data_IF_696160860261
#
_entry.id   IF_696160860261
#
_cell.length_a   1.000
_cell.length_b   1.000
_cell.length_c   1.000
_cell.angle_alpha   90.00
_cell.angle_beta   90.00
_cell.angle_gamma   90.00
#
_symmetry.space_group_name_H-M   'P 1'
#
loop_
_entity.id
_entity.type
_entity.pdbx_description
1 polymer ?
#
# COMPACT_ATOMS: atom_id res chain seq x y z
N UNK A 1 -10.49 -8.66 1.96
CA UNK A 1 -10.92 -9.19 0.79
C UNK A 1 -10.74 -9.80 0.04
N UNK A 2 -9.24 -10.06 -0.76
CA UNK A 2 -8.77 -10.86 -1.76
C UNK A 2 -9.27 -12.28 -1.29
N UNK A 3 -9.11 -12.92 -0.20
CA UNK A 3 -9.19 -14.19 0.50
C UNK A 3 -10.75 -14.50 0.51
N UNK A 4 -11.85 -14.10 0.65
CA UNK A 4 -13.05 -13.57 0.65
C UNK A 4 -13.64 -13.98 -0.83
N UNK A 5 -12.63 -13.13 -1.51
CA UNK A 5 -13.44 -13.17 -3.14
C UNK A 5 -13.62 -14.41 -3.83
N UNK A 6 -14.46 -15.15 -3.54
CA UNK A 6 -15.13 -16.23 -4.06
C UNK A 6 -13.82 -17.15 -4.52
N UNK A 7 -13.25 -17.68 -3.70
CA UNK A 7 -12.33 -18.86 -4.41
C UNK A 7 -10.90 -18.18 -5.68
N UNK A 8 -10.81 -17.39 -6.04
CA UNK A 8 -10.12 -16.99 -7.23
C UNK A 8 -8.80 -15.78 -6.42
N UNK A 9 -8.67 -15.63 -5.53
CA UNK A 9 -7.31 -15.42 -4.69
C UNK A 9 -6.21 -16.71 -4.23
N UNK A 10 -5.58 -16.60 -3.85
CA UNK A 10 -4.85 -17.17 -3.15
C UNK A 10 -3.85 -16.11 -3.01
N UNK A 11 -3.70 -16.04 -1.52
CA UNK A 11 -2.84 -14.89 -0.78
C UNK A 11 -1.38 -15.31 -0.32
N UNK A 12 -0.37 -15.44 -0.93
CA UNK A 12 1.04 -15.44 -0.44
C UNK A 12 1.98 -14.37 0.47
N UNK A 13 2.58 -14.86 1.05
CA UNK A 13 3.26 -13.59 2.66
C UNK A 13 4.52 -13.91 1.74
N UNK A 14 5.69 -12.86 1.56
CA UNK A 14 6.42 -12.95 1.20
C UNK A 14 7.35 -11.87 2.10
N UNK A 15 8.70 -12.53 2.61
CA UNK A 15 9.62 -11.76 3.00
C UNK A 15 11.07 -11.49 2.47
N UNK A 16 12.02 -10.92 3.22
CA UNK A 16 13.52 -10.70 3.00
C UNK A 16 13.95 -12.52 3.38
N UNK A 17 13.51 -12.08 4.88
CA UNK A 17 13.57 -14.13 5.55
C UNK A 17 12.63 -14.81 5.82
N UNK A 18 12.66 -16.25 5.90
CA UNK A 18 11.47 -17.17 6.53
C UNK A 18 11.69 -16.83 7.83
N UNK A 19 11.38 -15.49 9.20
CA UNK A 19 11.29 -15.70 10.07
C UNK A 19 10.01 -14.92 10.37
N UNK A 20 9.62 -15.23 11.47
CA UNK A 20 8.16 -14.09 12.38
C UNK A 20 8.69 -12.83 11.97
N UNK A 21 7.68 -11.46 11.52
CA UNK A 21 7.86 -10.14 11.88
C UNK A 21 7.02 -9.74 12.53
N UNK A 22 7.69 -9.09 13.47
CA UNK A 22 6.64 -8.31 14.02
C UNK A 22 6.42 -6.64 13.63
N UNK A 23 5.08 -6.73 13.69
CA UNK A 23 4.15 -5.93 13.18
C UNK A 23 4.63 -4.25 14.29
N UNK A 24 4.06 -3.18 13.36
CA UNK A 24 4.01 -2.00 14.41
C UNK A 24 2.86 -2.40 15.79
N UNK A 25 1.85 -3.00 15.61
CA UNK A 25 0.88 -3.21 16.58
C UNK A 25 1.48 -4.17 17.61
N UNK A 26 2.63 -4.75 17.44
CA UNK A 26 3.32 -5.58 18.15
C UNK A 26 2.59 -7.30 17.86
N UNK A 27 1.87 -7.38 16.98
CA UNK A 27 1.70 -8.61 16.47
C UNK A 27 2.92 -9.44 15.77
N UNK A 28 2.96 -10.56 15.17
CA UNK A 28 3.85 -11.08 14.12
C UNK A 28 3.04 -12.19 12.64
N UNK A 29 3.55 -11.62 12.19
CA UNK A 29 3.16 -12.26 10.46
C UNK A 29 4.16 -13.37 10.42
N UNK A 30 3.83 -14.18 9.65
CA UNK A 30 4.78 -15.39 8.98
C UNK A 30 4.79 -15.49 7.88
N UNK A 31 5.65 -15.14 6.92
CA UNK A 31 5.64 -15.43 5.44
C UNK A 31 5.75 -16.95 5.13
N UNK A 32 5.48 -16.99 3.94
CA UNK A 32 5.45 -18.52 3.21
C UNK A 32 6.45 -18.64 2.96
N UNK A 33 7.21 -17.43 2.51
CA UNK A 33 8.36 -17.69 1.70
C UNK A 33 9.60 -16.69 1.71
N UNK A 34 10.12 -16.92 1.69
CA UNK A 34 11.55 -15.68 1.14
C UNK A 34 11.71 -15.81 0.42
N UNK A 35 12.10 -14.36 -0.23
CA UNK A 35 12.45 -13.68 -1.74
C UNK A 35 13.38 -15.05 -2.36
N UNK A 36 14.36 -15.83 -1.89
CA UNK A 36 15.26 -16.64 -2.42
C UNK A 36 14.59 -18.11 -2.60
N UNK A 37 13.53 -18.45 -2.02
CA UNK A 37 12.58 -19.92 -1.98
C UNK A 37 11.81 -19.81 -3.31
N UNK A 38 11.31 -20.82 -4.03
CA UNK A 38 10.77 -21.54 -4.63
C UNK A 38 9.12 -20.96 -4.49
N UNK A 39 8.56 -20.07 -5.17
CA UNK A 39 7.39 -20.28 -4.97
C UNK A 39 6.29 -19.85 -6.03
N UNK A 40 4.99 -19.81 -6.25
CA UNK A 40 4.45 -20.14 -7.01
C UNK A 40 4.19 -18.39 -7.62
N UNK A 41 3.97 -18.55 -9.30
CA UNK A 41 3.79 -17.23 -9.78
C UNK A 41 2.82 -16.28 -9.03
N UNK A 42 3.09 -15.14 -9.25
CA UNK A 42 2.93 -13.64 -8.79
C UNK A 42 1.79 -13.54 -9.48
N UNK A 43 0.72 -13.19 -10.00
CA UNK A 43 -0.02 -12.41 -10.86
C UNK A 43 -0.49 -10.78 -9.99
N UNK A 44 -0.34 -10.84 -9.08
CA UNK A 44 -0.49 -9.31 -8.58
C UNK A 44 0.71 -9.04 -7.13
N UNK A 45 1.29 -8.41 -7.44
CA UNK A 45 2.50 -7.95 -6.44
C UNK A 45 1.63 -6.79 -5.58
N UNK A 46 1.80 -7.10 -4.58
CA UNK A 46 0.49 -6.48 -3.08
C UNK A 46 2.23 -5.81 -2.11
N UNK A 47 2.66 -4.39 -2.23
CA UNK A 47 3.37 -4.28 -1.82
C UNK A 47 2.92 -3.15 0.18
N UNK A 48 3.15 -3.91 1.00
CA UNK A 48 2.25 -3.17 2.04
C UNK A 48 3.16 -1.81 2.72
N UNK A 49 2.20 -1.33 3.25
CA UNK A 49 3.28 -0.09 4.07
C UNK A 49 3.28 -0.63 5.77
N UNK A 50 3.62 0.61 6.31
CA UNK A 50 4.37 0.36 7.46
C UNK A 50 4.78 1.95 8.16
N UNK A 51 5.21 1.98 9.07
CA UNK A 51 5.83 3.22 9.83
C UNK A 51 6.94 3.79 8.43
N UNK A 52 6.46 5.15 8.34
CA UNK A 52 7.11 5.88 7.08
C UNK A 52 8.97 5.47 7.10
N UNK A 53 9.00 6.41 8.67
CA UNK A 53 10.94 5.90 8.88
C UNK A 53 11.67 4.61 8.37
N UNK A 54 10.52 3.50 8.95
CA UNK A 54 11.14 2.15 8.89
C UNK A 54 11.05 1.59 7.45
N UNK A 55 9.80 2.30 6.67
CA UNK A 55 9.96 1.58 5.02
C UNK A 55 10.52 2.81 4.33
N UNK A 56 10.86 4.05 4.29
CA UNK A 56 12.00 4.77 3.73
C UNK A 56 13.16 4.55 3.61
N UNK A 57 13.54 4.45 5.38
CA UNK A 57 14.92 4.10 5.47
C UNK A 57 15.22 2.63 5.30
N UNK A 58 14.39 1.94 5.38
CA UNK A 58 15.45 0.39 5.45
C UNK A 58 14.91 -0.20 3.98
N UNK A 59 13.57 -0.47 4.00
CA UNK A 59 12.78 -1.25 2.90
C UNK A 59 13.27 -0.67 1.19
N UNK A 60 12.95 0.83 1.40
CA UNK A 60 13.45 1.27 -0.06
C UNK A 60 14.76 1.49 -0.63
N UNK A 61 15.48 1.12 0.13
CA UNK A 61 17.14 1.85 -0.08
C UNK A 61 17.49 -0.36 0.41
N UNK A 62 17.23 -1.25 0.37
CA UNK A 62 17.31 -2.29 0.82
C UNK A 62 17.26 -3.08 -1.02
N UNK A 63 18.65 -3.55 -1.06
CA UNK A 63 19.04 -3.76 -2.73
C UNK A 63 18.40 -5.50 -2.56
N UNK A 64 18.32 -6.49 -1.41
CA UNK A 64 17.38 -7.51 -1.58
C UNK A 64 16.13 -7.00 -1.92
N UNK A 65 14.89 -6.06 -1.53
CA UNK A 65 13.43 -5.86 -1.19
C UNK A 65 13.74 -4.75 -3.19
N UNK A 66 14.97 -4.64 -3.39
CA UNK A 66 15.02 -3.60 -4.73
C UNK A 66 14.68 -5.14 -5.93
N UNK A 67 15.68 -5.62 -5.51
CA UNK A 67 15.71 -6.82 -6.90
C UNK A 67 14.24 -7.93 -6.90
N UNK A 68 14.11 -8.02 -5.34
CA UNK A 68 13.31 -8.94 -5.57
C UNK A 68 11.58 -8.30 -6.33
N UNK A 69 11.27 -7.02 -6.08
CA UNK A 69 10.30 -6.32 -5.89
C UNK A 69 10.26 -5.85 -7.71
N UNK A 70 11.71 -5.60 -8.18
CA UNK A 70 12.14 -5.38 -10.11
C UNK A 70 11.56 -6.67 -10.71
N UNK A 71 12.08 -7.68 -10.01
CA UNK A 71 12.20 -9.52 -11.00
C UNK A 71 10.40 -9.79 -10.93
N UNK A 72 9.98 -9.70 -9.72
CA UNK A 72 8.57 -10.19 -9.74
C UNK A 72 7.30 -9.52 -9.89
N UNK A 73 7.80 -7.75 -10.44
CA UNK A 73 6.86 -6.60 -11.06
C UNK A 73 6.92 -7.09 -12.20
N UNK A 74 8.01 -7.37 -13.03
CA UNK A 74 8.44 -7.92 -14.90
C UNK A 74 7.35 -8.90 -15.07
N UNK A 75 6.87 -9.28 -14.16
CA UNK A 75 6.14 -10.62 -14.53
C UNK A 75 4.41 -10.76 -14.16
N UNK A 76 4.44 -10.02 -13.20
CA UNK A 76 3.60 -9.52 -12.41
C UNK A 76 2.43 -8.90 -12.93
N UNK A 77 0.82 -9.49 -13.42
CA UNK A 77 0.23 -8.50 -14.51
C UNK A 77 -0.30 -7.35 -13.70
N UNK A 78 -0.38 -7.36 -12.37
CA UNK A 78 -0.08 -5.90 -11.42
C UNK A 78 0.42 -6.00 -10.21
N UNK A 79 0.72 -4.53 -10.65
CA UNK A 79 1.72 -4.40 -9.04
C UNK A 79 1.49 -2.80 -8.43
N UNK A 80 1.47 -2.55 -7.40
CA UNK A 80 1.08 -1.75 -6.49
C UNK A 80 1.42 -2.46 -4.98
N UNK A 81 0.81 -1.04 -4.12
CA UNK A 81 0.76 -0.59 -3.54
C UNK A 81 0.15 0.23 -2.31
N UNK A 82 -0.15 0.08 -0.82
CA UNK A 82 -0.39 0.51 0.28
C UNK A 82 0.20 1.48 1.15
N UNK A 83 -0.50 2.78 1.63
CA UNK A 83 0.35 3.70 2.23
C UNK A 83 1.53 4.24 1.98
N UNK A 84 2.77 4.28 2.69
CA UNK A 84 4.51 4.69 2.44
C UNK A 84 5.09 3.38 1.54
N UNK A 85 4.27 2.79 1.47
CA UNK A 85 5.02 1.28 0.24
C UNK A 85 4.88 1.45 -1.22
N UNK A 86 4.10 3.10 -1.69
CA UNK A 86 4.65 3.28 -2.76
C UNK A 86 5.99 3.85 -2.73
N UNK A 87 6.98 4.48 -1.75
CA UNK A 87 7.79 4.64 -1.84
C UNK A 87 9.01 3.63 -2.39
N UNK A 88 8.47 2.64 -1.71
CA UNK A 88 9.46 1.28 -2.13
C UNK A 88 9.39 1.17 -3.74
N UNK A 89 7.71 1.30 -4.22
CA UNK A 89 7.87 1.09 -5.62
C UNK A 89 8.52 1.92 -6.52
N UNK A 90 8.31 3.45 -5.82
CA UNK A 90 8.54 4.10 -6.63
C UNK A 90 10.65 4.45 -6.64
N UNK A 91 11.23 3.81 -5.42
CA UNK A 91 12.31 4.03 -5.15
C UNK A 91 12.96 2.50 -6.66
N UNK A 92 12.08 1.49 -6.56
CA UNK A 92 12.31 0.74 -7.87
C UNK A 92 12.23 1.20 -9.16
N UNK A 93 11.45 2.03 -9.58
CA UNK A 93 11.31 3.38 -10.53
C UNK A 93 9.75 2.45 -11.54
N UNK A 94 9.05 1.73 -10.35
CA UNK A 94 7.75 1.03 -11.19
C UNK A 94 6.74 2.27 -11.06
N UNK A 95 6.76 3.65 -10.62
CA UNK A 95 6.11 4.46 -10.70
C UNK A 95 6.33 5.80 -11.17
N UNK A 96 7.04 5.15 -12.38
CA UNK A 96 7.35 6.45 -13.41
C UNK A 96 6.37 6.33 -14.35
N UNK A 97 5.93 8.11 -14.45
CA UNK A 97 4.73 8.45 -15.18
C UNK A 97 3.18 7.64 -14.85
N UNK A 98 3.30 7.30 -13.71
CA UNK A 98 1.99 7.01 -13.29
C UNK A 98 1.14 8.24 -12.37
N UNK A 99 0.13 7.40 -12.79
CA UNK A 99 -0.82 8.10 -11.52
C UNK A 99 -0.44 7.73 -10.36
N UNK A 100 -0.46 8.65 -9.27
CA UNK A 100 -0.27 7.67 -7.98
C UNK A 100 -1.06 8.50 -6.60
N UNK A 101 -0.79 7.26 -6.06
CA UNK A 101 -1.35 8.08 -3.91
C UNK A 101 -0.61 6.91 -3.00
N UNK A 102 -0.19 7.90 -1.51
CA UNK A 102 -0.01 7.20 -0.92
C UNK A 102 -1.07 7.76 0.47
N UNK A 103 0.02 7.24 1.63
CA UNK A 103 -1.07 7.83 2.74
C UNK A 103 -1.16 9.30 2.95
N UNK A 104 -1.95 10.03 3.53
CA UNK A 104 -1.99 11.43 3.59
C UNK A 104 -1.29 11.97 3.98
N UNK A 105 -0.53 12.02 5.14
CA UNK A 105 0.60 12.54 5.73
C UNK A 105 2.00 13.31 5.09
N UNK A 106 1.72 11.98 4.19
CA UNK A 106 3.40 11.59 3.24
C UNK A 106 2.85 11.83 1.63
N UNK A 107 1.76 12.38 1.21
CA UNK A 107 1.42 12.92 -0.22
C UNK A 107 2.74 14.06 -0.83
N UNK A 108 2.97 14.86 0.37
CA UNK A 108 3.89 15.95 0.17
C UNK A 108 5.35 15.51 -0.06
N UNK A 109 5.92 14.68 0.55
CA UNK A 109 7.44 14.01 0.60
C UNK A 109 7.09 12.83 -0.93
N UNK A 110 5.99 12.65 -1.34
CA UNK A 110 6.07 11.89 -2.50
C UNK A 110 5.90 12.48 -3.61
N UNK A 111 5.15 13.56 -3.26
CA UNK A 111 5.32 14.42 -4.59
C UNK A 111 6.82 15.17 -5.10
N UNK A 112 7.92 15.39 -3.97
CA UNK A 112 9.35 15.61 -4.33
C UNK A 112 9.62 14.50 -5.20
N UNK A 113 9.36 13.17 -5.03
CA UNK A 113 9.73 12.32 -6.16
C UNK A 113 9.36 12.47 -7.57
N UNK A 114 8.52 13.57 -7.85
CA UNK A 114 8.19 14.23 -9.41
C UNK A 114 9.35 14.45 -10.09
N UNK A 115 10.07 15.11 -9.92
CA UNK A 115 11.36 15.23 -10.41
C UNK A 115 12.20 13.97 -11.15
N UNK A 116 12.07 13.38 -10.46
CA UNK A 116 12.68 11.93 -10.78
C UNK A 116 11.82 10.81 -11.14
N UNK A 117 10.97 10.80 -11.31
CA UNK A 117 9.19 9.37 -11.67
C UNK A 117 8.46 9.91 -12.50
N UNK A 118 8.46 11.00 -12.83
CA UNK A 118 7.33 12.16 -13.48
C UNK A 118 6.09 11.56 -12.97
N UNK A 119 5.61 11.67 -11.85
CA UNK A 119 4.44 10.58 -11.31
C UNK A 119 3.23 12.03 -11.14
N UNK A 120 2.28 11.42 -11.16
CA UNK A 120 0.70 12.31 -11.31
C UNK A 120 0.12 12.39 -9.47
N UNK A 121 0.27 13.12 -9.30
CA UNK A 121 -0.99 12.74 -7.89
C UNK A 121 -1.93 13.38 -7.68
N UNK A 122 -3.16 12.96 -8.03
CA UNK A 122 -4.31 13.87 -7.82
C UNK A 122 -4.62 14.63 -6.94
N UNK A 123 -5.21 15.77 -6.98
CA UNK A 123 -5.78 16.61 -5.63
C UNK A 123 -6.79 15.64 -4.93
N UNK A 124 -6.34 16.17 -3.38
CA UNK A 124 -7.18 15.99 -2.37
C UNK A 124 -5.96 14.94 -1.53
N UNK A 125 -7.24 13.54 -1.53
CA UNK A 125 -6.68 12.50 -0.74
C UNK A 125 -7.31 11.30 -1.28
N UNK A 126 -6.78 10.96 -2.41
CA UNK A 126 -7.66 9.21 -3.07
C UNK A 126 -7.46 8.25 -1.99
N UNK A 127 -8.44 7.51 -1.89
CA UNK A 127 -8.36 6.11 -1.00
C UNK A 127 -7.80 5.51 -2.19
N UNK A 128 -7.72 5.11 -3.20
CA UNK A 128 -6.92 4.03 -3.96
C UNK A 128 -7.36 4.87 -5.52
N UNK A 129 -5.95 4.62 -5.95
CA UNK A 129 -5.80 5.24 -7.71
C UNK A 129 -5.53 3.35 -8.44
N UNK A 130 -6.46 3.41 -9.60
CA UNK A 130 -5.85 2.30 -10.66
C UNK A 130 -5.38 2.41 -11.58
N UNK A 131 -3.99 3.12 -11.68
CA UNK A 131 -3.47 3.10 -13.21
C UNK A 131 -3.82 2.05 -14.14
N UNK A 132 -4.28 1.99 -15.07
CA UNK A 132 -4.54 1.29 -16.09
C UNK A 132 -3.45 0.98 -17.06
N UNK A 133 -3.07 2.17 -17.87
CA UNK A 133 -1.88 2.01 -18.36
C UNK A 133 -0.84 1.62 -17.80
N UNK A 134 -0.67 1.42 -17.25
CA UNK A 134 1.09 1.04 -16.41
C UNK A 134 1.10 -0.19 -15.27
N UNK A 135 -0.68 -0.33 -15.44
CA UNK A 135 -0.92 -1.94 -14.46
C UNK A 135 -0.49 -1.71 -12.74
N UNK A 136 -0.63 -0.73 -12.21
CA UNK A 136 -0.27 0.25 -11.20
C UNK A 136 -1.24 0.34 -10.51
N UNK A 137 -1.64 -0.21 -9.08
CA UNK A 137 -2.00 0.27 -8.44
C UNK A 137 -1.75 1.09 -6.80
N UNK A 138 -2.06 2.02 -6.54
CA UNK A 138 -1.90 2.71 -5.17
C UNK A 138 -2.95 3.09 -4.30
N UNK A 139 -2.97 2.97 -2.84
CA UNK A 139 -3.66 3.35 -2.18
C UNK A 139 -3.26 4.41 -0.76
N UNK A 140 -4.16 4.73 -0.33
CA UNK A 140 -3.86 5.92 0.99
C UNK A 140 -3.35 5.41 2.01
N UNK A 141 -4.51 5.67 3.36
CA UNK A 141 -4.32 5.17 4.64
C UNK A 141 -4.74 3.64 4.94
N UNK A 142 -4.95 2.84 6.51
CA UNK A 142 -4.88 1.73 6.27
C UNK A 142 -6.22 1.35 6.17
N UNK A 143 -7.85 2.10 6.42
CA UNK A 143 -8.88 2.07 6.07
C UNK A 143 -8.85 2.00 4.63
N UNK A 144 -8.45 2.68 4.06
CA UNK A 144 -8.71 2.88 2.51
C UNK A 144 -8.16 1.98 1.90
N UNK A 145 -7.27 0.99 2.58
CA UNK A 145 -6.80 -0.45 1.42
C UNK A 145 -8.25 -1.69 1.52
N UNK A 146 -8.91 -1.26 1.90
CA UNK A 146 -10.13 -2.11 1.94
C UNK A 146 -10.59 -1.97 0.55
N UNK A 147 -11.15 -0.39 0.36
CA UNK A 147 -11.56 0.31 -0.82
C UNK A 147 -10.78 -0.18 -2.22
N UNK A 148 -9.41 0.16 -1.88
CA UNK A 148 -8.49 -0.20 -2.94
C UNK A 148 -8.53 -1.92 -2.92
N UNK A 149 -8.40 -2.70 -2.16
CA UNK A 149 -8.72 -3.89 -2.48
C UNK A 149 -10.25 -4.02 -3.41
N UNK A 150 -11.09 -3.17 -2.97
CA UNK A 150 -12.09 -3.89 -3.65
C UNK A 150 -12.15 -3.72 -5.10
N UNK A 151 -11.82 -2.64 -5.43
CA UNK A 151 -11.84 -1.31 -6.67
C UNK A 151 -10.78 -2.54 -7.74
N UNK A 152 -9.60 -2.90 -7.03
CA UNK A 152 -8.75 -4.53 -7.45
C UNK A 152 -9.69 -5.22 -8.30
N UNK A 153 -10.53 -5.85 -7.15
CA UNK A 153 -11.40 -7.36 -7.60
C UNK A 153 -12.26 -6.87 -8.55
N UNK A 154 -12.81 -5.26 -8.72
CA UNK A 154 -13.96 -5.37 -9.33
C UNK A 154 -12.95 -5.23 -10.65
N UNK A 155 -12.14 -4.59 -10.23
CA UNK A 155 -11.09 -4.06 -11.99
C UNK A 155 -11.00 -5.51 -12.96
N UNK A 156 -10.32 -6.76 -12.21
CA UNK A 156 -9.79 -7.72 -12.83
C UNK A 156 -11.12 -8.62 -12.52
N UNK A 157 -12.22 -8.79 -11.73
CA UNK A 157 -13.10 -10.10 -11.53
C UNK A 157 -14.29 -9.87 -11.93
N UNK A 158 -14.51 -8.06 -12.01
CA UNK A 158 -16.10 -7.49 -12.61
C UNK A 158 -16.80 -7.53 -11.25
N UNK A 159 -17.71 -6.28 -11.56
CA UNK A 159 -18.36 -5.57 -10.23
C UNK A 159 -19.14 -6.34 -9.31
N UNK A 160 -19.51 -7.35 -9.60
CA UNK A 160 -19.80 -8.69 -9.29
C UNK A 160 -19.52 -9.47 -7.70
N UNK A 161 -18.53 -9.55 -8.60
CA UNK A 161 -17.19 -10.14 -7.29
C UNK A 161 -17.05 -9.37 -6.45
N UNK A 162 -16.78 -7.91 -6.70
CA UNK A 162 -15.88 -6.70 -5.81
C UNK A 162 -17.44 -6.30 -4.66
N UNK A 163 -18.95 -6.71 -5.35
CA UNK A 163 -20.30 -5.97 -4.63
C UNK A 163 -20.55 -7.74 -3.47
N UNK A 164 -20.35 -9.01 -3.74
CA UNK A 164 -20.56 -10.06 -3.07
C UNK A 164 -18.91 -10.11 -2.16
N UNK A 165 -18.01 -9.74 -2.28
CA UNK A 165 -16.94 -9.56 -1.32
C UNK A 165 -17.15 -8.56 -0.08
N UNK A 166 -17.42 -7.50 -0.14
CA UNK A 166 -17.80 -6.37 0.04
C UNK A 166 -18.76 -7.01 1.14
N UNK A 167 -20.11 -7.32 0.50
CA UNK A 167 -21.07 -7.85 1.86
C UNK A 167 -20.76 -9.10 2.35
N UNK A 168 -19.72 -9.77 2.08
CA UNK A 168 -18.84 -10.95 2.87
C UNK A 168 -18.22 -10.63 3.95
N UNK A 169 -17.23 -9.88 3.75
CA UNK A 169 -16.90 -9.07 4.94
C UNK A 169 -17.71 -7.68 5.58
N UNK A 170 -18.86 -7.29 5.39
CA UNK A 170 -19.72 -6.61 6.02
C UNK A 170 -19.23 -5.35 6.17
N UNK A 171 -18.19 -4.72 5.01
CA UNK A 171 -17.83 -3.83 4.97
C UNK A 171 -19.12 -2.60 4.21
N UNK A 172 -19.53 -1.90 5.15
CA UNK A 172 -20.11 -0.64 5.24
C UNK A 172 -20.34 0.17 5.97
N UNK A 173 -18.72 1.19 5.82
CA UNK A 173 -18.54 2.74 7.39
C UNK A 173 -19.42 2.84 7.28
N UNK A 174 -19.40 3.32 8.61
CA UNK A 174 -20.27 4.47 9.57
C UNK A 174 -19.79 4.95 10.61
N UNK A 175 -18.62 5.51 10.50
CA UNK A 175 -17.85 6.08 11.33
C UNK A 175 -18.20 6.72 12.42
N UNK A 176 -18.50 7.06 13.96
CA UNK A 176 -19.11 7.92 14.82
C UNK A 176 -18.70 9.24 14.55
N UNK A 177 -17.62 9.46 13.81
CA UNK A 177 -16.91 10.91 13.54
C UNK A 177 -16.39 11.04 12.31
N UNK A 178 -16.56 11.96 11.22
CA UNK A 178 -16.45 12.02 9.64
C UNK A 178 -14.99 13.05 9.76
N UNK A 179 -14.00 13.10 10.43
CA UNK A 179 -12.56 13.63 10.27
C UNK A 179 -11.46 12.72 9.90
N UNK A 180 -11.96 11.88 9.03
CA UNK A 180 -10.79 10.45 8.49
C UNK A 180 -10.62 11.03 6.94
N UNK A 181 -11.02 12.00 6.65
CA UNK A 181 -10.40 13.06 5.01
C UNK A 181 -9.73 14.22 5.80
N UNK A 182 -8.89 14.21 5.62
CA UNK A 182 -7.65 15.35 5.94
C UNK A 182 -8.46 16.43 5.38
N UNK A 183 -8.77 16.22 4.20
CA UNK A 183 -9.55 17.38 3.43
C UNK A 183 -11.02 18.18 3.94
N UNK A 184 -11.35 17.69 4.98
CA UNK A 184 -12.54 17.55 5.83
C UNK A 184 -12.27 18.21 6.98
N UNK A 185 -11.45 17.86 7.65
CA UNK A 185 -10.85 17.13 8.97
C UNK A 185 -10.75 19.13 9.24
N UNK A 186 -10.83 19.48 10.54
CA UNK A 186 -10.75 20.45 10.83
C UNK A 186 -8.62 20.99 10.98
N UNK A 187 -8.31 21.72 10.03
CA UNK A 187 -6.42 22.09 9.67
C UNK A 187 -6.05 21.93 11.10
N UNK A 188 -6.54 22.52 12.97
CA UNK A 188 -6.20 22.34 14.10
C UNK A 188 -5.78 20.73 14.22
N UNK A 189 -6.50 19.56 13.95
CA UNK A 189 -6.69 18.58 14.35
C UNK A 189 -5.32 17.99 13.39
N UNK A 190 -5.27 18.18 11.85
CA UNK A 190 -4.92 17.64 11.08
C UNK A 190 -3.42 17.99 11.42
N UNK A 191 -3.01 19.53 12.11
CA UNK A 191 -1.63 19.56 12.30
C UNK A 191 -1.12 18.85 13.58
N UNK A 192 -2.07 19.16 14.75
CA UNK A 192 -1.92 18.00 15.63
C UNK A 192 -1.67 16.70 15.37
N UNK A 193 -2.40 15.76 14.95
CA UNK A 193 -2.05 14.69 14.28
C UNK A 193 -0.52 14.17 13.56
N UNK A 194 -0.47 15.20 12.56
CA UNK A 194 1.19 15.53 11.91
C UNK A 194 2.29 15.29 13.07
N UNK A 195 2.07 16.37 14.05
CA UNK A 195 2.88 16.50 15.14
C UNK A 195 3.37 15.59 15.70
N UNK A 196 1.77 14.72 16.39
CA UNK A 196 2.15 13.29 16.81
C UNK A 196 2.84 12.06 16.48
N UNK A 197 2.39 12.35 15.12
CA UNK A 197 3.12 11.63 13.98
C UNK A 197 4.49 11.34 13.71
N UNK A 198 5.14 12.44 13.38
CA UNK A 198 6.43 12.90 14.28
C UNK A 198 7.01 13.12 14.65
N UNK A 199 6.03 13.08 16.18
CA UNK A 199 6.67 12.69 17.47
C UNK A 199 7.04 11.28 17.91
N UNK A 200 5.48 10.32 17.16
CA UNK A 200 5.87 8.92 17.59
C UNK A 200 7.40 8.50 16.56
N UNK A 201 7.75 8.95 15.74
CA UNK A 201 9.25 7.87 15.16
C UNK A 201 9.95 8.19 16.01
N UNK A 202 10.14 9.41 16.78
CA UNK A 202 11.46 9.49 17.79
C UNK A 202 11.05 8.60 18.70
N UNK A 203 9.94 7.99 19.26
CA UNK A 203 9.97 7.27 20.00
C UNK A 203 10.13 5.94 20.01
N UNK A 204 10.37 5.39 19.02
CA UNK A 204 10.75 4.12 18.66
C UNK A 204 12.09 4.20 18.08
N UNK A 205 12.89 4.32 18.28
CA UNK A 205 14.07 4.60 17.91
C UNK A 205 15.43 5.12 19.13
N UNK A 206 14.62 5.36 20.12
CA UNK A 206 15.41 5.43 20.99
C UNK A 206 15.29 4.22 22.39
#
# INVERSE_FOLDING_TARGET
>A
VFNVAYGNFTTIWLAEEKRPIKTSAGTFVYPNYSFADQHPPIDILYVPGGHADGVINNAMFNPAFQTFIKTTAATAQWTGSVCVGAFILAAAGLLNNCTVTTYWSQLNNLRLLDSYCNIKIPEGYPRGIIDEQHKRFTGGGVSSSVDLALMLVEKIKGKWMAEASELYIQYSPDPPVYTGDPGAAPQSLVKQVLISQAGATKLYYD
#
